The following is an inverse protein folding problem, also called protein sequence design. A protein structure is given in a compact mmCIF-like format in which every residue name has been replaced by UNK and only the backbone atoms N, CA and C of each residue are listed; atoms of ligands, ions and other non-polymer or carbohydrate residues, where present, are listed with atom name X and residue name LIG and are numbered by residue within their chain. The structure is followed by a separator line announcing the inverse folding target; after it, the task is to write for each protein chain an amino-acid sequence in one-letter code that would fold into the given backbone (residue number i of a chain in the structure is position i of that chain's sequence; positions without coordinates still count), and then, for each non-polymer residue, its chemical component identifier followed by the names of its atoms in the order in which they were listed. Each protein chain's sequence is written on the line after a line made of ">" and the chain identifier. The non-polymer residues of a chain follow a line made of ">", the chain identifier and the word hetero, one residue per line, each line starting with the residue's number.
data_IF_574373829120
#
_entry.id   IF_574373829120
#
_cell.length_a   1.000
_cell.length_b   1.000
_cell.length_c   1.000
_cell.angle_alpha   90.00
_cell.angle_beta   90.00
_cell.angle_gamma   90.00
#
_symmetry.space_group_name_H-M   'P 1'
#
loop_
_entity.id
_entity.type
_entity.pdbx_description
1 polymer ?
#
# COMPACT_ATOMS: atom_id res chain seq x y z
N UNK A 1 -6.96 12.18 -18.50
CA UNK A 1 -7.72 11.19 -17.38
C UNK A 1 -6.87 11.07 -15.92
N UNK A 2 -7.23 11.86 -15.34
CA UNK A 2 -6.63 11.57 -13.54
C UNK A 2 -6.16 10.43 -13.35
N UNK A 3 -5.12 9.82 -13.01
CA UNK A 3 -4.92 8.02 -12.60
C UNK A 3 -5.43 7.83 -11.39
N UNK A 4 -6.41 7.20 -11.28
CA UNK A 4 -6.90 7.16 -10.07
C UNK A 4 -6.30 5.52 -9.36
N UNK A 5 -5.49 5.34 -7.87
CA UNK A 5 -4.98 4.89 -7.10
C UNK A 5 -6.28 3.89 -5.82
N UNK A 6 -5.74 2.95 -5.45
CA UNK A 6 -6.67 2.29 -4.26
C UNK A 6 -4.99 2.55 -3.20
N UNK A 7 -4.96 3.11 -2.14
CA UNK A 7 -3.92 2.81 -1.12
C UNK A 7 -4.68 1.98 0.22
N UNK A 8 -3.83 0.22 0.10
CA UNK A 8 -4.30 -0.33 0.95
C UNK A 8 -3.40 -0.22 2.54
N UNK A 9 -4.12 0.05 3.70
CA UNK A 9 -3.63 -0.01 4.80
C UNK A 9 -3.45 -0.98 5.56
N UNK A 10 -1.85 -1.78 5.74
CA UNK A 10 -2.29 -3.18 6.40
C UNK A 10 -1.43 -2.92 8.19
N UNK A 11 -2.19 -2.73 9.09
CA UNK A 11 -1.76 -2.59 10.17
C UNK A 11 -1.60 -4.09 10.96
N UNK A 12 -0.37 -4.19 10.62
CA UNK A 12 0.00 -5.73 11.29
C UNK A 12 0.46 -5.43 12.54
N UNK A 13 0.90 -7.03 13.51
CA UNK A 13 1.40 -6.63 15.30
C UNK A 13 2.49 -6.34 15.21
N UNK A 14 3.50 -6.41 13.98
CA UNK A 14 5.15 -6.33 14.36
C UNK A 14 5.52 -4.73 13.34
N UNK A 15 4.78 -4.48 12.17
CA UNK A 15 4.42 -3.63 11.14
C UNK A 15 3.74 -2.93 10.58
N UNK A 16 3.43 -1.75 10.35
CA UNK A 16 2.92 -1.11 9.27
C UNK A 16 2.79 -0.94 7.70
N UNK A 17 2.53 -1.98 7.20
CA UNK A 17 2.59 -1.44 5.47
C UNK A 17 1.56 -0.35 5.06
N UNK A 18 1.81 0.38 3.44
CA UNK A 18 0.80 0.94 3.03
C UNK A 18 1.58 0.28 1.35
N UNK A 19 0.36 0.32 0.72
CA UNK A 19 0.61 -0.57 -0.79
C UNK A 19 -0.57 0.35 -1.88
N UNK A 20 0.16 0.68 -2.49
CA UNK A 20 -0.67 1.27 -3.89
C UNK A 20 -0.92 0.10 -4.97
N UNK A 21 -2.13 0.38 -5.29
CA UNK A 21 -2.74 -0.47 -6.25
C UNK A 21 -3.62 0.40 -7.63
N UNK A 22 -2.56 0.10 -8.68
CA UNK A 22 -3.58 0.51 -9.67
C UNK A 22 -4.89 -0.16 -10.12
N UNK A 23 -5.48 0.63 -11.40
CA UNK A 23 -7.28 -0.22 -11.36
C UNK A 23 -7.34 -1.47 -11.91
N UNK A 24 -5.71 -2.20 -12.33
CA UNK A 24 -5.88 -3.73 -12.68
C UNK A 24 -5.75 -4.54 -11.71
N UNK A 25 -5.30 -4.02 -10.25
CA UNK A 25 -4.99 -4.41 -9.43
C UNK A 25 -3.33 -4.89 -9.23
N UNK A 26 -2.40 -3.92 -9.90
CA UNK A 26 -1.45 -4.26 -10.00
C UNK A 26 -0.52 -3.53 -8.31
N UNK A 27 0.50 -3.73 -8.29
CA UNK A 27 1.39 -3.22 -7.16
C UNK A 27 1.37 -2.50 -8.01
N UNK A 28 1.83 -0.98 -7.79
CA UNK A 28 3.02 -0.24 -7.92
C UNK A 28 3.95 0.63 -7.07
N UNK A 29 3.32 0.51 -5.97
CA UNK A 29 4.51 1.26 -4.58
C UNK A 29 3.79 0.13 -3.58
N UNK A 30 4.83 -0.24 -2.67
CA UNK A 30 5.04 -0.47 -1.38
C UNK A 30 5.63 0.16 -0.04
N UNK A 31 5.12 0.33 0.34
CA UNK A 31 6.58 0.84 1.98
C UNK A 31 6.05 -0.02 3.20
N UNK A 32 7.12 -0.25 3.95
CA UNK A 32 6.95 -0.65 5.24
C UNK A 32 7.60 -0.11 6.22
N UNK A 33 6.96 -0.01 7.37
CA UNK A 33 7.54 0.22 8.75
C UNK A 33 7.92 -0.56 9.66
N UNK A 34 8.59 -0.85 10.60
CA UNK A 34 8.62 -2.33 11.74
C UNK A 34 8.79 -1.18 12.87
N UNK A 35 8.28 -1.34 13.75
CA UNK A 35 7.98 -0.95 15.16
C UNK A 35 9.29 -1.06 16.09
N UNK A 36 10.24 -1.70 15.35
CA UNK A 36 11.21 -1.70 16.56
C UNK A 36 12.70 -1.21 15.39
#
# INVERSE_FOLDING_TARGET
>A
MEKKYVLALDQGTTSSRAILFDRNGRIINMSQKEFT
#
